data_IF_232992937129
#
_entry.id   IF_232992937129
#
_cell.length_a   1.000
_cell.length_b   1.000
_cell.length_c   1.000
_cell.angle_alpha   90.00
_cell.angle_beta   90.00
_cell.angle_gamma   90.00
#
_symmetry.space_group_name_H-M   'P 1'
#
loop_
_entity.id
_entity.type
_entity.pdbx_description
1 polymer ?
#
# COMPACT_ATOMS: atom_id res chain seq x y z
N UNK A 1 -1.06 -9.80 1.77
CA UNK A 1 -2.48 -10.03 1.09
C UNK A 1 -3.28 -8.59 1.57
N UNK A 2 -4.53 -9.43 2.64
CA UNK A 2 -5.51 -8.36 3.31
C UNK A 2 -4.99 -6.80 3.67
N UNK A 3 -3.69 -5.90 4.04
CA UNK A 3 -2.91 -5.18 4.13
C UNK A 3 -3.22 -4.57 2.74
N UNK A 4 -2.86 -4.98 1.81
CA UNK A 4 -2.58 -4.12 0.25
C UNK A 4 -4.53 -3.65 -0.25
N UNK A 5 -5.24 -4.82 0.56
CA UNK A 5 -7.24 -4.07 -0.03
C UNK A 5 -7.22 -3.14 0.61
N UNK A 6 -6.37 -3.16 2.65
CA UNK A 6 -7.29 -2.23 3.37
C UNK A 6 -6.73 -0.64 2.98
N UNK A 7 -5.63 -0.67 2.34
CA UNK A 7 -5.44 0.25 2.04
C UNK A 7 -6.00 0.92 0.21
N UNK A 8 -6.11 0.19 -0.19
CA UNK A 8 -6.89 0.66 -1.29
C UNK A 8 -8.38 1.05 -1.04
N UNK A 9 -8.71 0.27 -0.30
CA UNK A 9 -10.29 0.62 0.26
C UNK A 9 -10.36 2.15 0.89
N UNK A 10 -9.29 2.34 1.73
CA UNK A 10 -9.18 3.33 2.49
C UNK A 10 -8.88 4.75 1.31
N UNK A 11 -8.36 4.48 -0.11
CA UNK A 11 -7.86 5.75 -1.15
C UNK A 11 -9.17 5.74 -1.69
N UNK A 12 -9.83 4.55 -2.39
CA UNK A 12 -11.66 4.96 -2.36
C UNK A 12 -12.51 5.47 -1.60
N UNK A 13 -12.28 5.12 -0.40
CA UNK A 13 -13.53 5.41 0.76
C UNK A 13 -13.22 7.06 0.84
N UNK A 14 -12.08 7.86 1.41
CA UNK A 14 -11.65 9.30 1.14
C UNK A 14 -12.05 9.87 0.31
N UNK A 15 -11.96 9.58 -0.80
CA UNK A 15 -11.88 10.07 -2.43
C UNK A 15 -13.93 10.26 -2.46
N UNK A 16 -14.00 9.03 -2.86
CA UNK A 16 -16.48 8.51 -2.88
C UNK A 16 -16.48 9.52 -1.48
N UNK A 17 -16.04 9.77 0.14
CA UNK A 17 -16.74 10.33 1.36
C UNK A 17 -17.07 11.94 1.09
N UNK A 18 -15.57 12.36 0.45
CA UNK A 18 -15.48 13.65 0.49
C UNK A 18 -15.49 14.66 -0.74
N UNK A 19 -16.27 13.45 -1.59
CA UNK A 19 -15.87 14.31 -3.58
C UNK A 19 -17.59 13.89 -3.89
N UNK A 20 -17.90 12.95 -3.67
CA UNK A 20 -19.18 13.10 -4.12
C UNK A 20 -20.72 13.54 -3.30
N UNK A 21 -21.47 14.47 -3.44
CA UNK A 21 -22.14 15.28 -2.28
C UNK A 21 -23.24 14.65 -3.32
N UNK A 22 -23.24 14.22 -4.21
CA UNK A 22 -24.56 13.60 -4.91
C UNK A 22 -25.33 11.75 -3.84
N UNK A 23 -24.23 11.19 -3.92
CA UNK A 23 -25.15 10.02 -3.02
C UNK A 23 -24.94 9.92 -1.66
N UNK A 24 -25.80 11.37 -0.90
CA UNK A 24 -25.63 11.50 0.18
C UNK A 24 -26.82 10.57 0.91
N UNK A 25 -27.01 9.88 0.87
CA UNK A 25 -28.49 8.79 1.54
C UNK A 25 -27.69 8.66 3.07
N UNK A 26 -28.93 8.56 3.91
CA UNK A 26 -28.27 7.64 5.26
C UNK A 26 -27.43 6.50 5.43
N UNK A 27 -28.67 5.29 4.86
CA UNK A 27 -27.63 4.49 4.65
C UNK A 27 -25.80 3.90 4.07
N UNK A 28 -26.02 5.40 3.17
CA UNK A 28 -24.63 5.35 2.21
C UNK A 28 -23.44 5.80 3.44
N UNK A 29 -24.02 6.68 4.11
CA UNK A 29 -23.39 8.12 5.85
C UNK A 29 -22.97 6.58 6.24
N UNK A 30 -24.08 5.19 6.71
CA UNK A 30 -23.77 4.60 7.81
C UNK A 30 -22.63 3.62 7.16
N UNK A 31 -23.24 2.95 6.21
CA UNK A 31 -21.88 1.94 5.59
C UNK A 31 -20.48 2.88 5.39
N UNK A 32 -20.96 4.32 4.93
CA UNK A 32 -19.06 5.01 5.13
C UNK A 32 -18.31 4.75 6.56
N UNK A 33 -19.44 5.28 7.26
CA UNK A 33 -18.72 4.70 8.62
C UNK A 33 -18.82 3.39 9.15
N UNK A 34 -19.37 2.56 9.41
CA UNK A 34 -19.08 1.48 8.98
C UNK A 34 -17.56 0.63 8.86
N UNK A 35 -17.20 1.37 7.44
CA UNK A 35 -16.08 0.80 6.90
C UNK A 35 -14.71 1.59 7.02
N UNK A 36 -14.91 2.59 7.50
CA UNK A 36 -13.65 3.27 8.08
C UNK A 36 -13.67 2.87 9.64
N UNK A 37 -14.87 2.50 10.67
CA UNK A 37 -14.26 1.74 11.60
C UNK A 37 -13.21 0.32 11.89
N UNK A 38 -14.73 -0.63 10.18
CA UNK A 38 -13.83 -2.12 10.11
C UNK A 38 -12.24 -1.60 9.80
N UNK A 39 -11.98 -0.67 8.60
CA UNK A 39 -10.39 0.00 8.10
C UNK A 39 -9.94 -0.26 9.51
N UNK A 40 -9.97 0.91 9.85
CA UNK A 40 -9.36 1.71 11.19
C UNK A 40 -8.96 0.42 12.52
N UNK A 41 -9.89 -0.31 12.85
CA UNK A 41 -9.65 -1.79 13.78
C UNK A 41 -8.72 -2.65 12.74
N UNK A 42 -8.94 -3.04 11.82
CA UNK A 42 -7.82 -4.16 11.04
C UNK A 42 -6.64 -3.26 10.89
N UNK A 43 -6.71 -1.75 10.80
CA UNK A 43 -4.68 -1.32 11.32
C UNK A 43 -4.43 -1.25 12.16
N UNK A 44 -5.06 -1.37 13.09
CA UNK A 44 -4.62 -1.80 14.57
C UNK A 44 -4.71 -3.11 14.78
N UNK A 45 -5.52 -4.03 14.47
CA UNK A 45 -5.36 -5.81 14.37
C UNK A 45 -3.77 -6.15 13.68
N UNK A 46 -3.26 -5.39 12.22
CA UNK A 46 -2.42 -5.65 11.75
C UNK A 46 -1.13 -5.41 12.35
N UNK A 47 -1.23 -5.01 13.47
CA UNK A 47 0.19 -4.97 13.88
C UNK A 47 1.62 -4.19 13.19
N UNK A 48 1.57 -3.55 12.10
CA UNK A 48 2.25 -3.67 10.90
C UNK A 48 2.89 -1.75 11.40
N UNK A 49 4.12 -1.76 11.81
CA UNK A 49 4.75 -0.26 12.11
C UNK A 49 4.84 0.37 10.81
N UNK A 50 3.95 0.68 9.40
CA UNK A 50 4.52 1.00 8.13
C UNK A 50 2.89 1.42 8.13
N UNK A 51 1.58 0.72 8.55
CA UNK A 51 0.64 1.05 8.59
C UNK A 51 0.37 2.62 9.14
N UNK A 52 0.22 2.86 10.34
CA UNK A 52 0.17 4.53 10.59
C UNK A 52 1.34 5.12 9.93
N UNK A 53 2.23 5.19 9.55
CA UNK A 53 3.05 5.91 8.89
C UNK A 53 2.09 5.63 6.83
N UNK A 54 1.59 5.24 6.24
CA UNK A 54 1.22 5.08 5.33
C UNK A 54 0.07 5.55 5.18
N UNK A 55 -1.03 5.81 6.56
CA UNK A 55 -2.14 6.74 6.47
C UNK A 55 -1.58 8.43 6.28
N UNK A 56 -0.55 9.07 7.13
CA UNK A 56 -0.18 10.14 7.14
C UNK A 56 0.31 10.44 5.55
N UNK A 57 1.06 9.26 4.97
CA UNK A 57 1.46 9.15 3.32
C UNK A 57 0.35 9.60 2.65
N UNK A 58 -0.72 8.87 2.68
CA UNK A 58 -2.09 8.66 1.55
C UNK A 58 -2.24 9.93 2.15
N UNK A 59 -3.12 10.41 3.06
CA UNK A 59 -3.52 11.35 3.04
C UNK A 59 -2.93 12.66 2.42
N UNK A 60 -1.46 13.03 2.24
CA UNK A 60 -0.61 14.06 2.04
C UNK A 60 -0.77 13.73 0.33
N UNK A 61 -0.87 12.29 0.25
CA UNK A 61 -1.03 12.38 -1.63
C UNK A 61 -2.30 12.50 -2.26
N UNK A 62 -3.59 12.10 -1.23
CA UNK A 62 -4.97 12.66 -1.77
C UNK A 62 -4.90 14.20 -1.68
N UNK A 63 -4.54 15.15 -0.62
CA UNK A 63 -4.18 16.33 -0.83
C UNK A 63 -3.83 16.87 -1.85
N UNK A 64 -2.56 16.47 -2.10
CA UNK A 64 -2.06 16.58 -3.57
C UNK A 64 -2.49 16.53 -4.89
N UNK A 65 -2.94 15.73 -5.33
CA UNK A 65 -4.25 15.06 -6.36
C UNK A 65 -4.92 15.65 -6.67
N UNK A 66 -5.78 15.84 -5.38
CA UNK A 66 -7.16 16.87 -5.61
C UNK A 66 -7.50 18.42 -4.72
N UNK A 67 -6.04 19.12 -4.27
CA UNK A 67 -5.68 20.34 -4.27
C UNK A 67 -6.61 21.04 -5.08
N UNK A 68 -6.25 20.95 -6.52
CA UNK A 68 -6.45 21.91 -7.49
C UNK A 68 -7.65 21.98 -7.74
N UNK A 69 -8.56 20.74 -7.82
CA UNK A 69 -10.22 20.47 -7.77
C UNK A 69 -11.26 21.36 -6.58
N UNK A 70 -10.37 20.92 -5.30
CA UNK A 70 -11.45 20.74 -4.26
C UNK A 70 -10.59 21.61 -3.31
N UNK A 71 -9.93 23.08 -3.69
CA UNK A 71 -8.92 23.28 -2.56
C UNK A 71 -9.30 24.10 -1.50
N UNK A 72 -10.72 24.41 -0.78
CA UNK A 72 -11.77 24.81 -0.04
C UNK A 72 -11.55 23.37 0.99
N UNK A 73 -12.18 22.37 0.58
CA UNK A 73 -12.51 21.04 1.27
C UNK A 73 -11.18 20.20 1.70
N UNK A 74 -9.92 20.53 0.90
CA UNK A 74 -9.02 19.83 0.92
C UNK A 74 -8.26 20.98 2.39
N UNK A 75 -8.32 22.08 2.60
CA UNK A 75 -8.01 23.02 3.28
C UNK A 75 -8.50 22.78 4.72
N UNK A 76 -10.34 22.84 4.55
CA UNK A 76 -10.57 21.95 5.52
C UNK A 76 -9.98 20.33 6.29
N UNK A 77 -10.41 19.40 5.55
CA UNK A 77 -9.43 18.66 5.85
C UNK A 77 -7.82 18.72 6.19
N UNK A 78 -7.51 19.15 5.96
CA UNK A 78 -5.79 19.21 6.62
C UNK A 78 -6.28 19.97 7.97
N UNK A 79 -6.44 21.06 8.30
CA UNK A 79 -6.94 21.38 9.54
C UNK A 79 -7.27 20.55 10.56
N UNK A 80 -8.57 19.69 10.42
CA UNK A 80 -9.14 18.47 10.66
C UNK A 80 -8.06 17.72 11.26
N UNK A 81 -7.37 16.99 10.52
CA UNK A 81 -6.41 15.72 10.57
C UNK A 81 -5.24 16.78 11.32
N UNK A 82 -4.79 17.62 11.36
CA UNK A 82 -3.45 18.25 12.19
C UNK A 82 -4.04 18.48 13.69
N UNK A 83 -5.00 18.50 14.05
CA UNK A 83 -6.02 18.21 15.54
C UNK A 83 -5.54 16.97 15.76
N UNK A 84 -6.13 15.73 14.69
CA UNK A 84 -6.69 14.50 15.12
C UNK A 84 -4.94 13.99 15.10
N UNK A 85 -3.85 14.28 14.53
CA UNK A 85 -2.83 13.39 14.39
C UNK A 85 -2.26 13.03 15.53
N UNK A 86 -1.99 13.72 16.34
CA UNK A 86 -1.47 13.24 17.97
C UNK A 86 -2.48 12.26 18.24
N UNK A 87 -3.21 12.27 18.07
CA UNK A 87 -4.41 11.57 18.80
C UNK A 87 -4.16 10.16 17.99
N UNK A 88 -4.55 10.20 17.04
CA UNK A 88 -3.50 8.97 15.98
C UNK A 88 -2.82 8.27 16.04
N UNK A 89 -1.75 8.92 16.30
CA UNK A 89 -0.19 8.63 16.72
C UNK A 89 -0.15 7.97 17.85
N UNK A 90 -0.76 8.76 19.04
CA UNK A 90 -0.60 7.95 20.57
C UNK A 90 -1.67 6.65 20.56
N UNK A 91 -2.86 6.82 19.78
CA UNK A 91 -3.73 5.62 19.55
C UNK A 91 -2.68 4.43 18.90
N UNK A 92 -1.96 4.68 18.01
CA UNK A 92 -1.34 3.58 17.48
C UNK A 92 -0.11 3.09 18.27
N UNK A 93 0.63 4.16 18.88
CA UNK A 93 1.44 3.75 20.25
C UNK A 93 0.72 2.61 20.97
N UNK A 94 -0.18 2.95 21.68
CA UNK A 94 -1.12 2.63 22.41
C UNK A 94 -1.39 0.82 22.31
N UNK A 95 -1.64 1.00 21.07
CA UNK A 95 -2.26 -0.71 20.04
C UNK A 95 -1.39 -1.21 19.82
N UNK A 96 -0.08 -0.74 19.56
CA UNK A 96 1.23 -1.56 19.02
C UNK A 96 1.61 -2.24 20.80
N UNK A 97 1.71 -1.60 22.04
CA UNK A 97 1.98 -2.11 22.79
C UNK A 97 1.07 -2.87 23.46
N UNK A 98 -0.06 -2.92 23.27
CA UNK A 98 -1.21 -3.86 23.81
C UNK A 98 -1.30 -4.88 23.07
N UNK A 99 -1.52 -4.84 21.34
CA UNK A 99 -0.93 -6.05 20.85
C UNK A 99 0.16 -7.00 21.01
N UNK A 100 1.46 -6.58 20.72
CA UNK A 100 2.82 -7.36 21.56
C UNK A 100 2.61 -8.03 22.85
N UNK A 101 2.07 -7.12 23.64
CA UNK A 101 1.33 -7.80 24.77
C UNK A 101 0.87 -9.14 24.72
N UNK A 102 -0.16 -9.01 24.12
CA UNK A 102 -1.21 -10.06 23.82
C UNK A 102 -0.25 -11.38 22.63
N UNK A 103 0.48 -10.75 21.73
CA UNK A 103 0.80 -11.38 20.84
C UNK A 103 1.99 -12.12 21.53
N UNK A 104 3.08 -11.96 22.44
CA UNK A 104 4.44 -12.48 23.05
C UNK A 104 3.59 -12.89 24.31
N UNK A 105 2.74 -12.95 24.88
CA UNK A 105 1.95 -13.07 26.38
C UNK A 105 2.94 -12.60 27.66
N UNK A 106 2.95 -11.66 27.47
CA UNK A 106 4.05 -10.71 28.21
C UNK A 106 2.89 -9.72 28.88
N UNK A 107 3.23 -9.75 29.95
CA UNK A 107 2.14 -8.78 31.02
C UNK A 107 2.67 -8.01 31.65
N UNK A 108 4.44 -7.91 31.60
CA UNK A 108 5.18 -6.67 32.10
C UNK A 108 5.34 -5.56 31.16
N UNK A 109 4.83 -4.70 31.63
CA UNK A 109 4.79 -3.28 30.34
C UNK A 109 6.62 -2.84 30.52
N UNK A 110 7.58 -3.15 31.49
CA UNK A 110 8.74 -2.69 31.07
C UNK A 110 9.49 -3.97 29.78
N UNK A 111 9.44 -4.98 29.81
CA UNK A 111 9.46 -5.71 28.78
C UNK A 111 8.82 -5.49 27.82
N UNK A 112 7.18 -5.02 27.58
CA UNK A 112 6.59 -5.05 26.27
C UNK A 112 6.93 -3.58 25.47
N UNK A 113 7.77 -3.08 26.59
CA UNK A 113 8.37 -1.46 26.33
C UNK A 113 9.62 -1.99 25.27
N UNK A 114 10.52 -2.27 26.09
CA UNK A 114 11.87 -3.22 25.68
C UNK A 114 11.84 -3.91 24.39
N UNK A 115 10.51 -4.77 23.88
CA UNK A 115 10.36 -5.77 22.97
C UNK A 115 9.90 -4.59 21.88
N UNK A 116 8.79 -3.34 22.00
CA UNK A 116 8.68 -2.29 20.91
C UNK A 116 10.14 -1.58 20.77
N UNK A 117 11.22 -1.08 21.77
CA UNK A 117 12.26 -0.60 21.05
C UNK A 117 12.89 -1.30 20.10
N UNK A 118 13.30 -2.65 20.96
CA UNK A 118 13.69 -3.86 19.98
C UNK A 118 13.17 -3.71 18.47
N UNK A 119 11.84 -3.62 18.21
CA UNK A 119 11.02 -3.68 17.06
C UNK A 119 11.43 -2.41 16.66
N UNK A 120 11.66 -1.04 17.13
CA UNK A 120 12.46 -0.04 16.26
C UNK A 120 13.93 -0.07 15.64
N UNK A 121 14.56 -1.51 16.53
CA UNK A 121 15.86 -1.51 15.99
C UNK A 121 16.44 -2.51 15.55
N UNK A 122 15.90 -3.97 16.01
CA UNK A 122 15.74 -5.15 16.00
C UNK A 122 15.41 -5.32 14.88
N UNK A 123 14.80 -4.59 13.62
CA UNK A 123 14.51 -5.16 12.04
C UNK A 123 15.52 -5.05 11.22
N UNK A 124 16.16 -6.36 11.67
CA UNK A 124 17.68 -6.71 10.98
C UNK A 124 17.76 -6.21 9.49
N UNK A 125 18.09 -4.89 9.17
CA UNK A 125 17.75 -4.77 7.74
C UNK A 125 18.54 -6.33 6.64
N UNK A 126 17.43 -6.02 5.78
CA UNK A 126 17.79 -7.06 4.94
C UNK A 126 19.57 -7.19 4.39
N UNK A 127 19.67 -5.94 4.40
CA UNK A 127 21.06 -5.90 4.23
C UNK A 127 22.38 -6.30 5.29
N UNK A 128 21.72 -5.85 6.50
CA UNK A 128 22.74 -6.63 7.30
C UNK A 128 22.69 -8.13 7.65
N UNK A 129 21.09 -8.77 6.92
CA UNK A 129 21.25 -10.40 6.92
C UNK A 129 21.98 -11.14 5.91
N UNK A 130 21.97 -10.37 4.96
CA UNK A 130 22.01 -10.58 3.34
C UNK A 130 23.94 -10.49 3.19
N UNK A 131 24.32 -9.65 3.71
CA UNK A 131 25.91 -8.74 2.87
C UNK A 131 27.04 -9.66 4.00
N UNK A 132 26.48 -9.38 5.08
CA UNK A 132 28.14 -9.46 5.62
C UNK A 132 28.54 -11.46 5.77
N UNK A 133 30.09 -11.27 5.78
CA UNK A 133 30.13 -12.93 5.44
C UNK A 133 29.73 -13.55 3.86
N UNK A 134 29.55 -12.66 3.07
CA UNK A 134 28.77 -13.44 2.32
C UNK A 134 27.57 -14.85 2.08
N UNK A 135 26.61 -13.93 2.86
CA UNK A 135 25.54 -14.57 3.37
C UNK A 135 24.69 -15.14 2.20
N UNK A 136 24.85 -13.61 1.21
CA UNK A 136 23.12 -13.91 0.36
C UNK A 136 24.00 -14.21 -1.04
N UNK A 137 25.11 -14.55 -1.18
CA UNK A 137 25.53 -16.45 -2.06
C UNK A 137 24.97 -17.66 -1.39
N UNK A 138 25.06 -18.08 -0.14
CA UNK A 138 24.76 -19.14 0.23
C UNK A 138 23.12 -19.45 0.21
N UNK A 139 22.81 -18.33 0.25
CA UNK A 139 20.80 -18.40 0.00
C UNK A 139 20.61 -18.63 -1.50
N UNK A 140 20.57 -20.07 -1.52
CA UNK A 140 20.17 -20.45 -2.77
C UNK A 140 18.39 -20.32 -3.32
N UNK A 141 18.04 -19.69 -4.10
CA UNK A 141 16.45 -19.63 -4.91
C UNK A 141 16.83 -20.43 -6.06
N UNK A 142 15.83 -21.67 -6.09
CA UNK A 142 15.15 -22.57 -7.27
C UNK A 142 14.84 -22.02 -7.97
N UNK A 143 14.40 -20.62 -8.39
CA UNK A 143 13.74 -19.94 -9.13
C UNK A 143 13.74 -19.17 -10.09
N UNK A 144 13.80 -18.40 -11.48
CA UNK A 144 13.87 -17.34 -11.64
C UNK A 144 12.87 -15.82 -10.85
N UNK A 145 13.76 -14.81 -11.45
CA UNK A 145 13.19 -13.58 -11.04
C UNK A 145 12.10 -13.21 -11.28
N UNK A 146 11.42 -13.63 -12.53
CA UNK A 146 10.43 -12.99 -13.52
C UNK A 146 9.14 -13.94 -11.76
N UNK A 147 9.60 -15.51 -11.83
CA UNK A 147 8.69 -15.97 -11.12
C UNK A 147 8.35 -15.50 -9.67
N UNK A 148 9.82 -15.34 -9.09
CA UNK A 148 9.61 -14.74 -7.67
C UNK A 148 9.07 -13.24 -7.67
N UNK A 149 8.98 -12.61 -8.92
CA UNK A 149 8.50 -11.09 -8.59
C UNK A 149 7.26 -11.07 -8.99
N UNK A 150 6.57 -12.13 -9.65
CA UNK A 150 5.23 -12.29 -10.47
C UNK A 150 4.57 -13.69 -9.13
N UNK A 151 5.26 -13.86 -8.48
CA UNK A 151 4.33 -15.24 -7.61
C UNK A 151 2.93 -15.02 -7.71
N UNK A 152 2.21 -13.95 -7.12
CA UNK A 152 1.33 -13.63 -6.64
C UNK A 152 0.16 -13.14 -7.88
N UNK A 153 0.82 -13.08 -9.24
CA UNK A 153 0.15 -12.97 -10.20
C UNK A 153 0.06 -14.34 -10.66
N UNK A 154 0.97 -14.98 -10.40
CA UNK A 154 0.91 -16.32 -11.17
C UNK A 154 -0.16 -17.66 -10.41
N UNK A 155 -0.09 -17.37 -8.84
CA UNK A 155 -0.57 -18.04 -8.20
C UNK A 155 -2.15 -17.98 -7.95
N UNK A 156 -2.54 -16.47 -8.32
CA UNK A 156 -3.93 -16.45 -8.57
C UNK A 156 -4.71 -16.69 -9.54
N UNK A 157 -3.71 -16.80 -10.99
CA UNK A 157 -4.18 -17.18 -12.07
C UNK A 157 -4.10 -19.18 -12.41
N UNK A 158 -3.26 -19.30 -11.17
CA UNK A 158 -3.09 -21.08 -11.54
C UNK A 158 -2.24 -21.32 -12.54
N UNK A 159 -1.02 -20.06 -12.76
CA UNK A 159 -0.28 -21.01 -13.77
C UNK A 159 1.10 -21.46 -12.95
N UNK A 160 1.08 -21.30 -11.75
CA UNK A 160 1.61 -22.05 -10.78
C UNK A 160 1.47 -22.74 -9.80
N UNK A 161 1.70 -23.46 -8.92
CA UNK A 161 0.96 -24.49 -7.78
C UNK A 161 1.88 -24.15 -7.13
N UNK A 162 1.32 -23.89 -5.38
CA UNK A 162 2.10 -23.77 -3.92
C UNK A 162 3.13 -23.99 -4.01
N UNK A 163 3.72 -25.29 -4.47
CA UNK A 163 4.82 -26.04 -4.49
C UNK A 163 5.86 -25.23 -5.26
N UNK A 164 5.32 -25.05 -6.63
CA UNK A 164 6.18 -23.90 -7.21
C UNK A 164 6.43 -22.46 -6.67
N UNK A 165 5.76 -22.15 -5.58
CA UNK A 165 6.07 -20.85 -5.40
C UNK A 165 7.64 -20.34 -4.56
N UNK A 166 8.39 -19.64 -4.84
CA UNK A 166 9.60 -19.33 -4.10
C UNK A 166 9.48 -19.03 -2.66
N UNK A 167 10.28 -19.53 -2.03
CA UNK A 167 10.31 -19.48 -0.68
C UNK A 167 10.45 -18.04 0.07
N UNK A 168 10.26 -16.68 0.56
CA UNK A 168 10.29 -15.76 0.81
C UNK A 168 11.59 -15.53 0.92
N UNK A 169 12.45 -14.69 0.09
CA UNK A 169 14.09 -14.15 0.89
C UNK A 169 14.10 -13.93 2.51
N UNK A 170 13.21 -12.81 3.19
CA UNK A 170 13.16 -12.91 4.12
C UNK A 170 13.38 -13.70 4.96
N UNK A 171 12.32 -14.95 4.47
CA UNK A 171 12.07 -16.14 5.57
C UNK A 171 13.60 -17.19 5.48
N UNK A 172 14.68 -17.36 4.04
CA UNK A 172 15.36 -18.14 3.93
C UNK A 172 16.99 -17.04 4.59
N UNK A 173 16.55 -15.78 4.65
CA UNK A 173 17.71 -15.36 5.26
C UNK A 173 17.54 -14.90 6.91
N UNK A 174 16.28 -14.93 7.57
CA UNK A 174 16.35 -15.79 8.81
C UNK A 174 16.92 -16.55 9.24
N UNK A 175 16.72 -17.82 7.94
CA UNK A 175 16.77 -19.25 8.19
C UNK A 175 17.99 -19.77 8.63
N UNK A 176 18.81 -19.24 7.66
CA UNK A 176 20.37 -19.33 7.90
C UNK A 176 20.97 -18.23 9.43
N UNK A 177 20.16 -17.66 9.71
CA UNK A 177 20.92 -16.92 10.95
C UNK A 177 20.27 -17.58 12.32
N UNK A 178 19.65 -18.10 12.40
CA UNK A 178 18.26 -18.70 13.53
C UNK A 178 17.68 -19.71 13.19
N UNK A 179 17.65 -20.35 12.42
CA UNK A 179 17.00 -21.50 12.20
C UNK A 179 15.67 -21.30 11.27
N UNK A 180 14.72 -22.00 11.39
CA UNK A 180 13.08 -22.15 10.30
C UNK A 180 12.77 -21.12 11.44
N UNK A 181 12.19 -19.80 10.39
CA UNK A 181 11.38 -18.79 11.31
C UNK A 181 10.51 -18.28 10.51
N UNK A 182 8.81 -17.99 11.02
CA UNK A 182 7.96 -17.62 9.77
C UNK A 182 7.59 -16.08 9.66
N UNK A 183 9.01 -15.88 9.99
CA UNK A 183 9.37 -14.19 9.76
C UNK A 183 11.14 -13.96 9.12
N UNK A 184 10.61 -12.41 8.43
CA UNK A 184 12.00 -12.16 7.85
C UNK A 184 12.00 -10.57 7.23
N UNK A 185 12.87 -10.17 7.11
CA UNK A 185 13.02 -8.85 6.60
C UNK A 185 11.86 -9.22 5.00
N UNK A 186 11.82 -7.70 4.42
CA UNK A 186 11.46 -7.86 3.41
C UNK A 186 12.83 -7.97 2.40
N UNK A 187 12.45 -8.01 0.70
CA UNK A 187 13.43 -8.49 -0.41
C UNK A 187 13.48 -7.05 -0.55
N UNK A 188 14.44 -5.65 -0.43
CA UNK A 188 14.62 -4.86 -1.50
C UNK A 188 15.40 -5.41 -2.71
N UNK A 189 14.66 -4.55 -3.57
CA UNK A 189 14.81 -5.04 -5.30
C UNK A 189 16.33 -5.18 -4.96
N UNK A 190 17.54 -4.55 -4.28
CA UNK A 190 19.02 -4.78 -4.42
C UNK A 190 19.45 -6.49 -4.33
N UNK A 191 19.10 -6.32 -3.29
CA UNK A 191 19.25 -8.13 -2.90
C UNK A 191 18.18 -8.97 -3.55
N UNK A 192 16.84 -8.57 -4.16
CA UNK A 192 16.26 -9.79 -4.88
C UNK A 192 17.16 -9.40 -6.39
N UNK A 193 17.45 -8.79 -6.75
CA UNK A 193 18.22 -8.22 -8.28
C UNK A 193 19.55 -8.99 -7.71
N UNK A 194 20.29 -8.80 -6.82
CA UNK A 194 21.82 -10.03 -6.88
C UNK A 194 21.32 -11.31 -6.74
N UNK A 195 20.36 -11.66 -5.88
CA UNK A 195 20.05 -12.75 -5.86
C UNK A 195 19.74 -13.64 -6.61
N UNK A 196 19.32 -13.04 -7.52
CA UNK A 196 18.81 -13.36 -9.02
C UNK A 196 19.34 -12.90 -10.02
N UNK A 197 20.18 -12.67 -10.13
CA UNK A 197 20.84 -11.50 -11.50
C UNK A 197 22.23 -11.40 -11.12
N UNK A 198 22.69 -11.72 -10.01
CA UNK A 198 24.37 -11.69 -10.14
C UNK A 198 24.56 -9.72 -9.70
N UNK A 199 25.99 -9.44 -10.48
CA UNK A 199 26.52 -8.48 -10.53
C UNK A 199 25.01 -7.50 -11.24
N UNK A 200 24.50 -8.21 -12.35
CA UNK A 200 23.19 -7.44 -12.94
C UNK A 200 22.01 -6.82 -12.21
N UNK A 201 22.51 -6.65 -11.01
CA UNK A 201 21.22 -6.30 -9.89
C UNK A 201 21.50 -4.78 -9.95
N UNK A 202 22.65 -3.90 -10.10
CA UNK A 202 22.12 -2.78 -10.43
C UNK A 202 21.56 -2.05 -12.12
N UNK A 203 21.53 -3.28 -12.88
CA UNK A 203 20.44 -2.47 -14.22
C UNK A 203 19.25 -3.03 -13.80
N UNK A 204 18.77 -4.04 -13.27
CA UNK A 204 17.88 -4.45 -12.02
C UNK A 204 16.63 -3.20 -11.56
N UNK A 205 17.83 -2.42 -10.60
CA UNK A 205 17.38 -1.40 -9.67
C UNK A 205 17.31 -0.15 -10.19
N UNK A 206 18.37 0.02 -11.35
CA UNK A 206 17.71 1.26 -12.64
C UNK A 206 16.92 1.30 -13.10
N UNK A 207 16.28 0.19 -13.88
CA UNK A 207 15.07 -0.22 -14.27
C UNK A 207 13.57 0.34 -13.21
N UNK A 208 13.64 -0.50 -12.04
CA UNK A 208 12.81 -0.05 -11.20
C UNK A 208 13.08 1.79 -10.48
N UNK A 209 14.00 2.58 -10.50
CA UNK A 209 14.26 3.57 -10.22
C UNK A 209 13.51 4.69 -11.31
N UNK A 210 13.71 4.38 -12.68
CA UNK A 210 13.16 4.95 -13.77
C UNK A 210 12.10 4.19 -13.52
N UNK A 211 11.25 3.46 -13.59
CA UNK A 211 9.51 3.34 -13.20
C UNK A 211 8.65 3.89 -12.12
N UNK A 212 9.68 4.24 -10.96
CA UNK A 212 9.25 4.99 -9.89
C UNK A 212 9.47 6.15 -10.49
N UNK A 213 10.22 6.55 -10.96
CA UNK A 213 10.69 8.04 -11.79
C UNK A 213 9.73 8.63 -12.85
N UNK A 214 9.00 7.07 -14.08
CA UNK A 214 8.19 7.81 -14.91
C UNK A 214 6.54 8.40 -14.23
N UNK A 215 6.37 7.34 -12.61
CA UNK A 215 5.60 7.58 -12.20
C UNK A 215 5.32 8.30 -11.21
N UNK A 216 6.31 8.89 -10.73
CA UNK A 216 6.97 10.52 -10.10
C UNK A 216 6.81 11.71 -10.82
N UNK A 217 7.40 11.72 -12.36
CA UNK A 217 7.30 12.65 -13.11
C UNK A 217 6.20 12.85 -14.12
N UNK A 218 5.26 11.88 -14.45
CA UNK A 218 3.70 11.88 -14.60
C UNK A 218 2.58 12.29 -13.96
N UNK A 219 2.54 12.76 -12.33
CA UNK A 219 2.34 13.38 -11.90
C UNK A 219 1.51 14.65 -12.23
N UNK A 220 2.13 15.55 -13.26
CA UNK A 220 2.08 16.85 -12.94
C UNK A 220 1.26 16.60 -14.57
N UNK A 221 1.07 15.63 -15.16
CA UNK A 221 0.27 15.69 -16.74
C UNK A 221 -0.71 15.62 -16.09
N UNK A 222 -1.07 14.43 -15.03
CA UNK A 222 -1.81 13.96 -14.84
C UNK A 222 -3.17 15.11 -14.00
N UNK A 223 -2.70 16.33 -13.69
CA UNK A 223 -3.64 17.14 -13.46
C UNK A 223 -4.29 17.87 -14.62
N UNK A 224 -4.06 18.05 -15.88
CA UNK A 224 -4.44 18.62 -16.75
C UNK A 224 -5.71 17.40 -17.50
N UNK A 225 -5.48 16.08 -16.61
CA UNK A 225 -6.71 14.75 -17.37
C UNK A 225 -8.13 15.22 -16.51
N UNK A 226 -8.79 14.42 -16.66
CA UNK A 226 -10.16 14.55 -16.08
C UNK A 226 -9.94 13.73 -14.55
N UNK A 227 -11.24 13.76 -13.18
CA UNK A 227 -10.98 12.91 -11.78
C UNK A 227 -11.18 11.47 -12.28
N UNK A 228 -11.32 10.59 -13.22
CA UNK A 228 -10.83 9.09 -13.19
C UNK A 228 -9.55 8.94 -13.36
N UNK A 229 -9.20 9.83 -14.34
CA UNK A 229 -7.61 9.37 -14.71
C UNK A 229 -6.56 9.49 -13.17
N UNK A 230 -6.92 10.92 -12.64
CA UNK A 230 -6.00 11.04 -11.71
C UNK A 230 -6.58 10.25 -10.26
N UNK A 231 -7.73 9.43 -10.12
CA UNK A 231 -7.81 8.84 -9.23
C UNK A 231 -7.45 7.54 -9.58
N UNK A 232 -7.12 7.02 -10.98
CA UNK A 232 -6.44 5.80 -11.26
C UNK A 232 -5.05 6.08 -11.12
N UNK A 233 -4.20 7.05 -11.39
CA UNK A 233 -2.68 7.58 -11.49
C UNK A 233 -2.62 7.65 -9.69
N UNK A 234 -3.43 8.25 -9.11
CA UNK A 234 -3.21 7.89 -7.48
C UNK A 234 -3.09 6.50 -7.20
N UNK A 235 -4.12 5.89 -7.07
CA UNK A 235 -3.60 4.29 -6.50
C UNK A 235 -2.66 3.76 -7.02
N UNK A 236 -2.41 3.75 -8.26
CA UNK A 236 -0.97 2.96 -9.04
C UNK A 236 0.24 4.12 -8.24
N UNK A 237 0.16 5.03 -8.29
CA UNK A 237 1.49 5.73 -7.70
C UNK A 237 1.80 5.20 -5.84
N UNK A 238 0.29 5.22 -5.18
CA UNK A 238 1.01 4.46 -3.96
C UNK A 238 1.30 3.49 -3.64
N UNK A 239 0.83 2.34 -5.09
CA UNK A 239 1.46 1.58 -4.65
C UNK A 239 2.68 0.72 -5.54
N UNK A 240 3.26 1.70 -6.34
CA UNK A 240 4.58 1.47 -7.06
C UNK A 240 5.86 2.11 -6.15
N UNK A 241 5.32 2.58 -5.50
CA UNK A 241 6.62 3.31 -4.12
C UNK A 241 6.64 1.73 -3.05
N UNK A 242 6.26 0.65 -3.32
CA UNK A 242 6.51 -0.45 -2.58
C UNK A 242 7.12 -1.21 -3.33
N UNK A 243 7.85 -0.81 -4.62
CA UNK A 243 8.85 -1.51 -5.72
C UNK A 243 10.36 -1.21 -4.89
N UNK A 244 10.10 0.14 -4.05
CA UNK A 244 11.50 0.40 -2.94
C UNK A 244 11.84 -0.39 -2.29
N UNK A 245 10.44 -0.73 -1.69
CA UNK A 245 11.10 -1.81 -0.53
C UNK A 245 10.65 -3.61 -0.71
N UNK A 246 10.12 -3.62 -1.59
CA UNK A 246 9.67 -5.54 -1.60
C UNK A 246 9.24 -5.43 -3.00
N UNK A 247 9.88 -5.51 -4.09
CA UNK A 247 9.06 -5.99 -5.57
C UNK A 247 7.52 -6.43 -6.11
N UNK A 248 7.72 -7.87 -5.18
CA UNK A 248 7.26 -8.92 -5.12
C UNK A 248 5.58 -8.18 -4.59
N UNK A 249 5.71 -7.94 -3.68
CA UNK A 249 4.07 -6.96 -2.67
C UNK A 249 3.83 -5.59 -3.44
N UNK A 250 4.86 -5.23 -4.21
CA UNK A 250 4.28 -3.86 -4.81
C UNK A 250 3.43 -4.79 -6.56
N UNK A 251 4.03 -5.94 -6.97
CA UNK A 251 2.63 -6.31 -8.22
C UNK A 251 1.68 -6.87 -7.56
N UNK A 252 1.61 -7.53 -6.69
CA UNK A 252 0.61 -8.11 -5.43
C UNK A 252 -0.49 -7.02 -5.46
N UNK A 253 0.29 -6.11 -5.16
CA UNK A 253 -0.57 -4.49 -4.78
C UNK A 253 -1.44 -4.14 -5.88
N UNK A 254 -0.68 -4.06 -7.47
CA UNK A 254 -0.92 -3.76 -8.46
C UNK A 254 -2.28 -4.43 -9.22
N UNK A 255 -1.66 -5.88 -9.02
CA UNK A 255 -2.50 -6.99 -9.03
C UNK A 255 -4.22 -6.66 -8.52
N UNK A 256 -4.10 -6.51 -7.70
CA UNK A 256 -5.13 -6.21 -6.15
C UNK A 256 -6.24 -5.05 -7.13
N UNK A 257 -5.29 -3.83 -7.43
CA UNK A 257 -6.08 -2.43 -8.06
C UNK A 257 -6.05 -3.26 -10.27
N UNK A 258 -5.66 -3.64 -10.34
CA UNK A 258 -6.38 -3.90 -12.01
C UNK A 258 -7.88 -5.30 -12.34
N UNK A 259 -7.28 -6.14 -10.87
CA UNK A 259 -8.65 -7.30 -10.82
C UNK A 259 -9.66 -7.34 -9.60
N UNK A 260 -9.42 -6.37 -8.88
CA UNK A 260 -10.19 -6.66 -7.44
C UNK A 260 -11.13 -4.87 -7.56
N UNK A 261 -10.48 -4.03 -7.82
CA UNK A 261 -10.57 -2.67 -7.95
C UNK A 261 -11.48 -2.03 -8.92
N UNK A 262 -10.34 -2.07 -9.96
CA UNK A 262 -10.91 -1.44 -11.63
C UNK A 262 -12.00 -1.75 -11.87
N UNK A 263 -12.01 -3.59 -11.90
CA UNK A 263 -13.38 -4.05 -12.60
C UNK A 263 -14.77 -3.34 -12.05
N UNK A 264 -15.11 -3.44 -10.65
CA UNK A 264 -15.96 -2.89 -9.92
C UNK A 264 -16.24 -1.48 -10.04
N UNK A 265 -15.28 -0.59 -9.94
CA UNK A 265 -15.43 1.26 -10.52
C UNK A 265 -15.53 1.21 -12.02
N UNK A 266 -15.01 0.69 -12.56
CA UNK A 266 -15.48 0.76 -14.14
C UNK A 266 -17.32 0.30 -14.48
N UNK A 267 -17.16 -0.69 -13.74
CA UNK A 267 -18.95 -1.25 -13.96
C UNK A 267 -20.20 -0.14 -12.95
N UNK A 268 -19.38 0.46 -11.76
CA UNK A 268 -20.04 1.06 -11.28
C UNK A 268 -20.30 2.78 -12.33
N UNK A 269 -19.63 3.20 -13.12
CA UNK A 269 -19.37 4.21 -13.48
C UNK A 269 -20.16 3.81 -14.81
N UNK A 270 -20.55 2.71 -15.54
CA UNK A 270 -21.27 2.54 -16.26
C UNK A 270 -22.61 2.18 -15.96
N UNK A 271 -22.74 1.86 -14.77
CA UNK A 271 -24.26 1.82 -14.41
C UNK A 271 -24.83 3.37 -14.35
N UNK A 272 -23.66 4.07 -13.80
CA UNK A 272 -24.02 5.45 -13.34
C UNK A 272 -24.11 6.05 -14.46
N UNK A 273 -23.49 5.76 -15.89
CA UNK A 273 -24.21 6.42 -16.74
C UNK A 273 -25.34 6.09 -17.25
N UNK A 274 -25.58 4.99 -17.43
CA UNK A 274 -26.65 4.74 -18.21
C UNK A 274 -28.02 5.03 -17.18
N UNK A 275 -27.79 5.00 -15.90
CA UNK A 275 -28.87 5.55 -15.37
C UNK A 275 -29.31 6.98 -14.90
N UNK A 276 -27.57 8.02 -14.93
CA UNK A 276 -27.66 8.89 -15.38
C UNK A 276 -28.55 9.90 -16.96
N UNK A 277 -28.29 8.66 -18.19
CA UNK A 277 -28.33 8.94 -18.98
C UNK A 277 -30.10 9.21 -19.58
N UNK A 278 -30.84 7.95 -18.30
CA UNK A 278 -32.63 7.83 -17.82
C UNK A 278 -33.16 9.02 -17.04
N UNK A 279 -32.14 9.29 -16.46
CA UNK A 279 -32.82 10.76 -14.97
C UNK A 279 -32.45 11.80 -15.64
N UNK A 280 -31.68 11.96 -16.63
CA UNK A 280 -31.39 13.56 -16.94
C UNK A 280 -31.01 14.12 -15.42
N UNK A 281 -29.67 14.01 -14.91
CA UNK A 281 -28.81 14.35 -13.87
C UNK A 281 -27.67 14.73 -14.61
N UNK A 282 -26.69 15.65 -13.95
CA UNK A 282 -25.87 16.34 -14.75
C UNK A 282 -24.65 15.45 -14.73
N UNK A 283 -23.36 15.56 -15.63
CA UNK A 283 -22.09 14.91 -16.21
C UNK A 283 -21.31 15.63 -15.67
N UNK A 284 -21.04 14.71 -14.09
CA UNK A 284 -20.22 15.31 -13.55
C UNK A 284 -18.60 14.56 -13.88
N UNK A 285 -18.64 13.40 -14.04
CA UNK A 285 -17.88 12.23 -14.32
C UNK A 285 -16.66 12.78 -15.62
N UNK A 286 -17.36 13.28 -16.37
CA UNK A 286 -16.71 13.62 -17.94
C UNK A 286 -16.60 15.20 -17.71
N UNK A 287 -16.31 15.86 -16.96
CA UNK A 287 -16.17 17.12 -17.12
C UNK A 287 -15.12 17.25 -17.13
N UNK A 288 -14.24 18.07 -17.62
CA UNK A 288 -13.04 18.80 -17.51
C UNK A 288 -12.67 19.76 -16.61
N UNK A 289 -11.78 19.96 -15.56
CA UNK A 289 -11.54 20.44 -14.97
C UNK A 289 -11.54 22.26 -15.23
N UNK A 290 -12.62 23.19 -15.12
CA UNK A 290 -12.52 24.67 -15.58
C UNK A 290 -10.87 24.79 -15.19
N UNK A 291 -10.07 25.29 -16.04
CA UNK A 291 -8.88 25.80 -15.97
C UNK A 291 -9.13 27.23 -15.11
N UNK A 292 -8.73 27.04 -13.97
CA UNK A 292 -7.89 28.49 -13.05
C UNK A 292 -6.97 28.32 -13.70
N UNK A 293 -6.79 30.00 -14.03
CA UNK A 293 -5.66 30.38 -14.52
C UNK A 293 -5.00 30.71 -13.53
#
# INVERSE_FOLDING_TARGET
>A
MLTAYTNVLIYFYIIFSFYLKEFQGPFLHFLNRATLVVLFVSFIFSGSKSALLSVVFVFYSVQFYFSSIFPEKVAQADRKFKGLLPLVLILGVIGAFFTLGIQRKVTDGFEIAGLLAERMVATGDVFFMAYPHGVIEKVKQKTDIFTATFVDFLAMTRMISSSEAPEPIGFALTAYHYGPMPFGPNPRHNILGYLYLGDYAFAYSFVLGCIIGLFRNNRLVCFKRGYLFRLIHFLFFVQVRTIWSDPPLAVAHINGILFFLLPPLLFSLILSHITLKYNRQPKFFLSKPRSVI
#
